data_IF_376056122069
#
_entry.id   IF_376056122069
#
_cell.length_a   1.000
_cell.length_b   1.000
_cell.length_c   1.000
_cell.angle_alpha   90.00
_cell.angle_beta   90.00
_cell.angle_gamma   90.00
#
_symmetry.space_group_name_H-M   'P 1'
#
loop_
_entity.id
_entity.type
_entity.pdbx_description
1 polymer ?
#
# COMPACT_ATOMS: atom_id res chain seq x y z
N UNK A 1 -16.12 24.26 -36.70
CA UNK A 1 -16.55 24.00 -35.29
C UNK A 1 -15.95 22.89 -34.81
N UNK A 2 -16.06 21.25 -35.40
CA UNK A 2 -15.29 20.60 -34.61
C UNK A 2 -13.94 20.19 -33.90
N UNK A 3 -13.22 21.05 -34.22
CA UNK A 3 -11.55 20.85 -33.21
C UNK A 3 -12.02 21.85 -32.42
N UNK A 4 -13.03 22.47 -32.01
CA UNK A 4 -12.94 23.50 -30.87
C UNK A 4 -13.80 22.94 -30.02
N UNK A 5 -14.67 22.16 -30.55
CA UNK A 5 -15.53 20.95 -29.73
C UNK A 5 -14.74 20.24 -29.11
N UNK A 6 -14.02 19.59 -29.45
CA UNK A 6 -13.01 18.40 -28.94
C UNK A 6 -11.87 18.99 -28.46
N UNK A 7 -11.49 20.24 -28.42
CA UNK A 7 -10.43 21.13 -27.59
C UNK A 7 -11.28 21.01 -26.09
N UNK A 8 -12.53 21.81 -26.00
CA UNK A 8 -13.24 22.28 -24.62
C UNK A 8 -14.02 20.75 -24.00
N UNK A 9 -13.97 19.68 -24.76
CA UNK A 9 -13.83 18.20 -24.31
C UNK A 9 -12.92 17.78 -23.23
N UNK A 10 -11.79 18.22 -24.21
CA UNK A 10 -10.49 17.44 -23.08
C UNK A 10 -10.15 18.27 -22.26
N UNK A 11 -10.14 19.58 -22.13
CA UNK A 11 -9.25 20.37 -21.40
C UNK A 11 -10.49 20.48 -20.15
N UNK A 12 -12.19 20.19 -20.05
CA UNK A 12 -12.60 19.98 -18.50
C UNK A 12 -12.24 18.67 -18.43
N UNK A 13 -11.92 17.37 -19.29
CA UNK A 13 -11.29 15.96 -18.60
C UNK A 13 -10.64 16.34 -18.03
N UNK A 14 -9.50 16.90 -17.97
CA UNK A 14 -7.83 17.13 -17.68
C UNK A 14 -8.49 17.60 -16.18
N UNK A 15 -8.98 19.15 -16.15
CA UNK A 15 -9.87 19.41 -14.91
C UNK A 15 -10.32 18.37 -14.03
N UNK A 16 -11.43 17.80 -14.67
CA UNK A 16 -11.66 16.84 -13.66
C UNK A 16 -10.97 15.79 -12.98
N UNK A 17 -10.16 15.39 -13.57
CA UNK A 17 -9.10 13.98 -13.32
C UNK A 17 -8.11 15.29 -12.65
N UNK A 18 -7.61 15.93 -12.76
CA UNK A 18 -6.88 16.43 -11.46
C UNK A 18 -7.34 16.73 -10.42
N UNK A 19 -8.82 17.33 -10.31
CA UNK A 19 -9.69 17.54 -9.20
C UNK A 19 -9.76 16.02 -8.43
N UNK A 20 -9.91 15.03 -9.21
CA UNK A 20 -10.18 13.57 -8.45
C UNK A 20 -8.53 13.56 -7.78
N UNK A 21 -7.33 13.51 -8.64
CA UNK A 21 -5.87 13.11 -8.07
C UNK A 21 -6.23 13.96 -6.84
N UNK A 22 -6.75 15.69 -6.64
CA UNK A 22 -6.08 16.46 -5.29
C UNK A 22 -7.17 16.25 -4.38
N UNK A 23 -8.03 14.95 -4.68
CA UNK A 23 -8.99 14.57 -3.63
C UNK A 23 -8.61 13.01 -2.99
N UNK A 24 -8.18 12.13 -4.16
CA UNK A 24 -7.40 11.49 -3.39
C UNK A 24 -5.80 11.74 -2.75
N UNK A 25 -5.31 12.70 -3.12
CA UNK A 25 -4.11 13.07 -2.29
C UNK A 25 -4.39 13.94 -0.84
N UNK A 26 -5.80 14.38 -0.80
CA UNK A 26 -6.33 15.08 0.24
C UNK A 26 -6.52 14.11 1.66
N UNK A 27 -7.14 12.88 1.13
CA UNK A 27 -7.77 12.19 1.71
C UNK A 27 -6.61 11.17 2.28
N UNK A 28 -5.87 10.82 1.46
CA UNK A 28 -4.36 9.83 1.66
C UNK A 28 -3.32 11.18 2.76
N UNK A 29 -3.18 11.97 2.82
CA UNK A 29 -2.14 12.96 3.01
C UNK A 29 -3.21 12.92 4.79
N UNK A 30 -4.51 13.18 5.02
CA UNK A 30 -5.06 13.09 6.42
C UNK A 30 -4.86 11.81 6.93
N UNK A 31 -5.22 11.03 6.49
CA UNK A 31 -4.99 9.36 7.03
C UNK A 31 -3.17 9.19 7.14
N UNK A 32 -2.51 9.53 6.23
CA UNK A 32 -1.27 9.51 6.79
C UNK A 32 -0.80 10.51 7.92
N UNK A 33 -1.03 11.81 8.27
CA UNK A 33 -0.57 12.70 8.83
C UNK A 33 -1.49 12.33 10.61
N UNK A 34 -2.62 11.69 10.74
CA UNK A 34 -3.48 10.45 11.58
C UNK A 34 -2.58 9.95 12.11
N UNK A 35 -1.96 9.38 11.23
CA UNK A 35 -1.10 7.85 11.77
C UNK A 35 -0.38 8.74 12.29
N UNK A 36 0.88 9.63 11.21
CA UNK A 36 2.35 10.06 12.05
C UNK A 36 2.18 11.13 13.14
N UNK A 37 1.39 11.16 13.29
CA UNK A 37 1.24 12.24 14.80
C UNK A 37 0.16 11.24 15.60
N UNK A 38 0.47 10.04 15.61
CA UNK A 38 -0.14 9.14 16.82
C UNK A 38 1.01 8.88 18.02
N UNK A 39 0.65 8.92 19.05
CA UNK A 39 1.37 8.57 20.33
C UNK A 39 2.35 7.61 20.07
N UNK A 40 3.65 7.45 20.17
CA UNK A 40 4.22 6.38 20.06
C UNK A 40 5.15 5.86 21.42
N UNK A 41 5.58 5.01 22.15
CA UNK A 41 6.70 4.96 23.51
C UNK A 41 8.08 5.29 22.70
N UNK A 42 8.95 6.34 23.64
CA UNK A 42 10.43 6.49 23.01
C UNK A 42 11.42 6.10 23.02
N UNK A 43 10.80 4.39 22.84
CA UNK A 43 11.83 3.28 23.48
C UNK A 43 11.52 2.54 22.16
N UNK A 44 11.19 2.57 21.05
CA UNK A 44 10.48 1.88 19.97
C UNK A 44 11.60 2.71 18.33
N UNK A 45 11.99 1.30 17.94
CA UNK A 45 13.26 1.81 17.30
C UNK A 45 12.92 0.81 15.72
N UNK A 46 13.26 1.57 14.98
CA UNK A 46 13.05 0.54 13.29
C UNK A 46 14.72 0.84 13.00
N UNK A 47 15.50 -0.27 12.52
CA UNK A 47 16.32 -0.52 11.80
C UNK A 47 16.62 0.09 10.63
N UNK A 48 17.45 0.91 9.72
CA UNK A 48 17.37 1.37 8.41
C UNK A 48 17.32 -0.10 7.65
N UNK A 49 17.84 -1.38 8.18
CA UNK A 49 17.62 -1.91 7.34
C UNK A 49 15.80 -3.06 7.01
N UNK A 50 15.33 -2.96 8.26
CA UNK A 50 13.94 -2.66 8.30
C UNK A 50 13.32 -1.70 7.22
N UNK A 51 13.58 -0.73 7.06
CA UNK A 51 13.29 0.25 5.98
C UNK A 51 13.61 0.07 5.10
N UNK A 52 14.83 -0.19 5.12
CA UNK A 52 14.97 -0.61 3.15
C UNK A 52 14.40 -1.44 2.98
N UNK A 53 13.82 -3.10 3.89
CA UNK A 53 13.08 -3.65 3.56
C UNK A 53 11.94 -3.84 2.86
N UNK A 54 11.24 -2.87 3.41
CA UNK A 54 10.14 -2.50 3.66
C UNK A 54 9.59 -1.68 2.18
N UNK A 55 10.44 -0.78 2.19
CA UNK A 55 10.73 -0.08 0.78
C UNK A 55 10.90 -0.83 -0.68
N UNK A 56 12.04 -1.70 -0.18
CA UNK A 56 12.70 -2.60 -1.41
C UNK A 56 11.30 -3.52 -1.99
N UNK A 57 10.78 -3.88 -0.62
CA UNK A 57 9.14 -4.98 -1.12
C UNK A 57 8.47 -3.88 -2.01
N UNK A 58 8.04 -2.44 -1.63
CA UNK A 58 6.77 -1.97 -2.25
C UNK A 58 7.45 -1.88 -4.04
N UNK A 59 8.89 -1.70 -4.29
CA UNK A 59 8.99 -1.68 -5.63
C UNK A 59 9.21 -2.93 -6.01
N UNK A 60 9.35 -4.12 -5.31
CA UNK A 60 9.24 -5.40 -6.05
C UNK A 60 7.55 -5.80 -6.80
N UNK A 61 6.71 -4.93 -5.24
CA UNK A 61 5.73 -5.70 -5.55
C UNK A 61 4.75 -4.21 -7.16
N UNK A 62 5.21 -3.31 -7.16
CA UNK A 62 4.48 -2.20 -7.90
C UNK A 62 5.89 -2.84 -9.92
N UNK A 63 4.75 -3.67 -10.37
CA UNK A 63 5.58 -4.62 -11.52
C UNK A 63 4.95 -4.01 -12.53
N UNK A 64 4.25 -2.85 -12.59
CA UNK A 64 3.69 -2.47 -13.83
C UNK A 64 4.19 -0.84 -13.84
N UNK A 65 4.72 -0.71 -12.66
CA UNK A 65 6.18 0.68 -12.44
C UNK A 65 5.23 2.38 -12.46
N UNK A 66 3.55 2.02 -12.05
CA UNK A 66 3.22 3.13 -11.97
C UNK A 66 3.10 3.98 -11.11
N UNK A 67 4.17 3.29 -9.44
CA UNK A 67 3.89 4.19 -8.17
C UNK A 67 3.16 3.31 -7.66
N UNK A 68 2.06 3.09 -7.82
CA UNK A 68 1.19 2.03 -6.48
C UNK A 68 0.90 0.62 -7.25
N UNK A 69 0.24 0.29 -6.39
CA UNK A 69 0.11 -1.45 -6.36
C UNK A 69 -1.28 -1.74 -6.36
N UNK A 70 -1.74 -2.39 -7.74
CA UNK A 70 -2.62 -2.81 -7.77
C UNK A 70 -3.13 -4.19 -6.60
N UNK A 71 -4.28 -4.54 -6.53
CA UNK A 71 -4.64 -5.66 -5.88
C UNK A 71 -3.91 -7.22 -6.34
N UNK A 72 -3.68 -7.29 -7.19
CA UNK A 72 -2.95 -8.64 -8.20
C UNK A 72 -1.53 -8.71 -7.83
N UNK A 73 -1.08 -7.70 -8.25
CA UNK A 73 0.46 -6.90 -7.79
C UNK A 73 0.67 -7.26 -6.23
N UNK A 74 -0.05 -6.48 -5.42
CA UNK A 74 -0.28 -7.04 -4.27
C UNK A 74 -0.26 -8.80 -3.60
N UNK A 75 -1.54 -9.25 -4.03
CA UNK A 75 -1.50 -10.59 -4.11
C UNK A 75 -0.11 -11.65 -4.79
N UNK A 76 0.22 -11.13 -5.72
CA UNK A 76 1.35 -11.65 -6.57
C UNK A 76 2.78 -11.67 -5.53
N UNK A 77 2.88 -10.52 -4.92
CA UNK A 77 4.03 -10.05 -3.88
C UNK A 77 4.12 -10.71 -2.42
N UNK A 78 2.95 -11.42 -1.89
CA UNK A 78 2.49 -12.56 -1.14
C UNK A 78 3.10 -14.01 -1.30
N UNK A 79 3.40 -14.30 -2.91
CA UNK A 79 3.21 -15.70 -2.97
C UNK A 79 4.98 -16.12 -2.53
N UNK A 80 4.91 -17.67 -1.88
CA UNK A 80 5.75 -17.84 -1.91
C UNK A 80 7.12 -17.73 -2.83
N UNK A 81 8.34 -17.80 -2.59
CA UNK A 81 9.71 -17.35 -3.34
C UNK A 81 10.01 -18.43 -4.36
N UNK A 82 10.67 -18.79 -5.02
CA UNK A 82 11.35 -19.76 -5.96
C UNK A 82 12.12 -20.49 -4.69
N UNK A 83 12.24 -19.96 -3.74
CA UNK A 83 13.60 -20.80 -2.53
C UNK A 83 12.72 -21.21 -1.47
N UNK A 84 11.30 -20.72 -1.07
CA UNK A 84 10.22 -21.65 0.00
C UNK A 84 10.23 -23.17 -0.62
N UNK A 85 10.06 -23.43 0.46
CA UNK A 85 10.18 -25.14 0.42
C UNK A 85 8.57 -25.85 0.26
N UNK A 86 8.60 -26.92 -0.33
CA UNK A 86 7.11 -27.21 -0.96
C UNK A 86 6.26 -27.45 0.12
N UNK A 87 6.57 -27.30 1.66
CA UNK A 87 5.40 -27.47 2.32
C UNK A 87 4.69 -26.05 2.26
N UNK A 88 5.45 -24.50 2.41
CA UNK A 88 5.29 -23.46 1.67
C UNK A 88 4.53 -23.35 0.90
N UNK A 89 4.90 -23.49 -0.17
CA UNK A 89 4.64 -23.66 -1.40
C UNK A 89 3.00 -24.34 -1.25
N UNK A 90 2.98 -25.30 -1.23
CA UNK A 90 1.57 -26.42 -0.65
C UNK A 90 0.96 -25.52 -0.13
N UNK A 91 0.90 -25.45 1.89
CA UNK A 91 -0.11 -24.44 2.24
C UNK A 91 -0.44 -23.24 1.77
N UNK A 92 0.29 -23.01 1.03
CA UNK A 92 -0.33 -21.34 -0.23
C UNK A 92 -1.52 -21.55 -0.99
N UNK A 93 -0.80 -22.89 -1.37
CA UNK A 93 -2.08 -23.02 -2.99
C UNK A 93 -2.99 -23.85 -2.11
N UNK A 94 -3.59 -24.68 -0.93
CA UNK A 94 -4.38 -25.38 -0.50
C UNK A 94 -5.20 -24.27 0.56
N UNK A 95 -4.59 -23.44 0.59
CA UNK A 95 -5.48 -22.42 1.45
C UNK A 95 -5.64 -21.22 0.50
N UNK A 96 -5.22 -21.20 -0.63
CA UNK A 96 -6.04 -19.71 -1.31
C UNK A 96 -7.13 -18.59 -1.77
N UNK A 97 -8.04 -19.43 -1.24
CA UNK A 97 -9.53 -18.88 -0.97
C UNK A 97 -9.47 -17.73 0.39
N UNK A 98 -8.81 -19.23 1.60
CA UNK A 98 -8.26 -17.88 2.57
C UNK A 98 -7.73 -16.84 2.68
N UNK A 99 -6.46 -17.23 2.04
CA UNK A 99 -5.93 -16.55 1.82
C UNK A 99 -5.87 -15.45 1.26
N UNK A 100 -7.01 -15.56 -0.20
CA UNK A 100 -7.17 -13.98 -0.96
C UNK A 100 -8.05 -13.67 0.08
N UNK A 101 -8.59 -14.08 0.75
CA UNK A 101 -10.01 -12.82 1.29
C UNK A 101 -9.11 -11.97 2.43
N UNK A 102 -8.14 -12.96 3.15
CA UNK A 102 -7.25 -11.90 4.36
C UNK A 102 -6.29 -10.79 3.77
N UNK A 103 -6.09 -11.35 2.50
CA UNK A 103 -4.80 -10.13 1.76
C UNK A 103 -5.96 -9.46 0.98
N UNK A 104 -7.05 -9.81 0.50
CA UNK A 104 -8.15 -8.67 0.25
C UNK A 104 -8.31 -7.62 1.16
N UNK A 105 -8.88 -7.94 2.31
CA UNK A 105 -9.57 -7.41 3.82
C UNK A 105 -8.35 -6.41 3.75
N UNK A 106 -7.07 -6.67 4.47
CA UNK A 106 -6.00 -5.89 4.58
C UNK A 106 -5.77 -5.10 3.17
N UNK A 107 -5.83 -5.52 2.07
CA UNK A 107 -5.15 -4.32 1.01
C UNK A 107 -6.62 -3.11 1.21
N UNK A 108 -7.71 -3.28 1.37
CA UNK A 108 -9.12 -2.49 1.66
C UNK A 108 -8.84 -1.82 2.62
N UNK A 109 -8.29 -2.51 4.06
CA UNK A 109 -7.92 -1.49 5.38
C UNK A 109 -6.45 -0.55 5.38
N UNK A 110 -6.05 -1.30 3.99
CA UNK A 110 -5.12 0.58 3.23
C UNK A 110 -5.52 1.00 2.30
N UNK A 111 -5.70 1.03 1.59
CA UNK A 111 -6.64 1.73 0.25
C UNK A 111 -7.64 2.63 1.06
N UNK A 112 -7.14 3.75 1.70
CA UNK A 112 -8.36 4.64 1.80
C UNK A 112 -8.98 5.71 1.05
N UNK A 113 -8.23 5.78 -0.22
CA UNK A 113 -8.90 6.06 -1.14
C UNK A 113 -9.92 5.62 -2.03
N UNK A 114 -10.18 4.05 -2.25
CA UNK A 114 -10.99 3.76 -2.78
C UNK A 114 -10.60 3.26 -4.38
N UNK A 115 -9.44 3.20 -4.46
CA UNK A 115 -8.95 3.62 -6.32
C UNK A 115 -8.44 2.43 -6.24
N UNK A 116 -8.74 1.10 -5.67
CA UNK A 116 -8.02 -0.24 -5.43
C UNK A 116 -6.55 -0.28 -5.98
N UNK A 117 -6.23 0.85 -5.38
CA UNK A 117 -4.26 0.73 -5.53
C UNK A 117 -3.73 1.10 -3.82
N UNK A 118 -2.71 0.71 -3.76
CA UNK A 118 -1.86 1.23 -2.79
C UNK A 118 -0.90 2.02 -3.03
N UNK A 119 -0.78 3.56 -3.10
CA UNK A 119 0.58 4.40 -3.07
C UNK A 119 1.44 3.53 -2.14
N UNK A 120 2.99 4.69 -2.40
CA UNK A 120 3.78 4.26 -1.04
C UNK A 120 3.39 4.53 0.19
N UNK A 121 2.57 5.82 0.35
CA UNK A 121 2.39 6.40 1.35
C UNK A 121 1.42 5.34 2.43
N UNK A 122 0.43 4.66 1.29
CA UNK A 122 -0.63 4.09 2.12
C UNK A 122 0.14 2.70 2.44
N UNK A 123 0.95 1.83 1.69
CA UNK A 123 1.80 1.03 1.72
C UNK A 123 3.12 0.78 2.93
N UNK A 124 3.47 2.15 3.42
CA UNK A 124 5.01 2.13 4.34
C UNK A 124 3.92 3.12 5.43
N UNK A 125 3.09 4.00 5.56
CA UNK A 125 2.45 4.44 6.45
C UNK A 125 1.32 4.13 7.55
N UNK A 126 0.43 3.48 6.55
CA UNK A 126 -0.82 2.82 7.22
C UNK A 126 -0.44 1.44 7.07
N UNK A 127 0.37 0.95 5.89
CA UNK A 127 0.75 -0.33 5.91
C UNK A 127 1.57 -1.40 6.65
N UNK A 128 2.44 -0.49 7.07
CA UNK A 128 4.04 -1.08 7.68
C UNK A 128 3.90 -0.37 9.36
N UNK A 129 3.88 1.21 9.59
CA UNK A 129 3.41 1.24 10.30
C UNK A 129 2.48 1.86 11.32
N UNK A 130 1.47 1.92 10.75
CA UNK A 130 -0.06 1.67 11.55
C UNK A 130 -0.21 0.62 11.96
N UNK A 131 -0.11 -0.90 10.92
CA UNK A 131 -0.27 -1.77 11.73
C UNK A 131 0.37 -2.45 12.67
N UNK A 132 1.64 -1.61 12.83
CA UNK A 132 2.60 -2.34 13.66
C UNK A 132 2.20 -1.66 14.80
N UNK A 133 1.98 -0.60 14.80
CA UNK A 133 1.74 0.43 16.40
C UNK A 133 0.02 -0.59 16.44
N UNK A 134 -0.75 -1.14 15.66
CA UNK A 134 -1.86 -1.47 15.83
C UNK A 134 -1.25 -2.98 16.22
N UNK A 135 -0.60 -3.83 16.36
CA UNK A 135 -0.40 -4.40 16.64
C UNK A 135 0.76 -4.73 18.23
N UNK A 136 1.37 -3.05 18.58
CA UNK A 136 2.08 -2.83 19.90
C UNK A 136 3.56 -3.01 19.45
N UNK A 137 3.80 -2.44 18.26
CA UNK A 137 5.01 -2.48 17.88
C UNK A 137 5.95 -3.93 17.43
N UNK A 138 5.67 -5.43 17.24
CA UNK A 138 6.29 -6.41 17.15
C UNK A 138 7.34 -6.27 16.32
N UNK A 139 7.42 -5.54 15.38
CA UNK A 139 8.38 -5.91 14.26
C UNK A 139 9.41 -4.54 14.43
N UNK A 140 9.32 -3.69 15.55
CA UNK A 140 10.18 -2.37 16.34
C UNK A 140 10.74 -3.16 16.99
N UNK A 141 12.27 -2.98 17.29
CA UNK A 141 13.16 -2.77 18.55
C UNK A 141 12.74 -2.33 19.58
N UNK A 142 12.53 -2.53 20.82
CA UNK A 142 12.35 -2.05 21.92
C UNK A 142 13.46 -1.94 22.80
N UNK A 143 14.00 -0.77 23.40
CA UNK A 143 14.98 -1.02 24.14
C UNK A 143 14.56 -0.21 25.74
N UNK A 144 14.91 -0.78 26.45
CA UNK A 144 15.41 -0.38 27.87
C UNK A 144 15.68 0.40 28.42
#
# INVERSE_FOLDING_TARGET
MYRVAQNIGRDELSRELAAQERKENDVTRRACLNELMAPEPDNIYYSLHTIKDVLRAFYYADQSGDGKISLDEFFDSQRPGRYASEEEQKGFYENTDKIRRELYDRFKGLDVTGDNRLSLAEFFILGFLGVDRSEEYKKAKKID
#
